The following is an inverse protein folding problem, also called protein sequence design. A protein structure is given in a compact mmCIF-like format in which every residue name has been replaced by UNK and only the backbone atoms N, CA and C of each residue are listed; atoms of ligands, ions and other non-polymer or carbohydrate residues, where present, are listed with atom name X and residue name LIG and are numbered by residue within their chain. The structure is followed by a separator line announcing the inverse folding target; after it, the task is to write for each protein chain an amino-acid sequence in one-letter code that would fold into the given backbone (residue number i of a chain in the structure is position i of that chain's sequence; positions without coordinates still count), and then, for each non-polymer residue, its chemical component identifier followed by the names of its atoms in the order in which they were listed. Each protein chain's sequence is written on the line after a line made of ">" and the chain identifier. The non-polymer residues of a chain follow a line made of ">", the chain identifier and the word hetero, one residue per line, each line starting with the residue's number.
data_IF_699606245543
#
_entry.id   IF_699606245543
#
_cell.length_a   1.000
_cell.length_b   1.000
_cell.length_c   1.000
_cell.angle_alpha   90.00
_cell.angle_beta   90.00
_cell.angle_gamma   90.00
#
_symmetry.space_group_name_H-M   'P 1'
#
loop_
_entity.id
_entity.type
_entity.pdbx_description
1 polymer ?
#
# COMPACT_ATOMS: atom_id res chain seq x y z
N UNK A 1 -14.49 15.04 -15.38
CA UNK A 1 -14.31 16.30 -14.37
C UNK A 1 -13.01 16.52 -15.20
N UNK A 2 -12.33 17.90 -14.70
CA UNK A 2 -11.36 18.39 -15.14
C UNK A 2 -10.09 17.73 -14.57
N UNK A 3 -9.33 17.64 -15.37
CA UNK A 3 -7.58 16.79 -14.76
C UNK A 3 -7.13 17.71 -13.53
N UNK A 4 -7.28 17.10 -12.51
CA UNK A 4 -6.18 17.80 -11.66
C UNK A 4 -4.72 18.03 -11.87
N UNK A 5 -4.37 18.94 -11.36
CA UNK A 5 -2.77 19.73 -11.80
C UNK A 5 -1.79 18.19 -11.04
N UNK A 6 -1.63 17.33 -11.37
CA UNK A 6 -0.53 16.23 -10.75
C UNK A 6 -1.26 15.19 -10.76
N UNK A 7 -2.19 14.79 -11.00
CA UNK A 7 -3.08 13.48 -10.94
C UNK A 7 -2.21 12.25 -11.52
N UNK A 8 -0.95 12.21 -11.53
CA UNK A 8 -0.34 11.21 -11.63
C UNK A 8 0.22 10.38 -10.98
N UNK A 9 0.73 9.21 -11.35
CA UNK A 9 1.38 8.09 -10.53
C UNK A 9 2.45 8.57 -9.48
N UNK A 10 2.76 9.47 -9.83
CA UNK A 10 4.13 10.78 -9.40
C UNK A 10 3.76 10.88 -8.10
N UNK A 11 2.29 11.47 -7.92
CA UNK A 11 1.52 11.95 -6.67
C UNK A 11 2.01 10.51 -5.57
N UNK A 12 2.53 9.66 -5.90
CA UNK A 12 2.96 8.64 -4.96
C UNK A 12 4.49 9.13 -4.02
N UNK A 13 4.90 9.56 -4.92
CA UNK A 13 6.56 10.14 -4.82
C UNK A 13 6.62 11.24 -3.59
N UNK A 14 5.64 12.22 -4.17
CA UNK A 14 5.01 13.47 -3.81
C UNK A 14 4.32 13.17 -1.90
N UNK A 15 3.69 12.35 -2.62
CA UNK A 15 3.06 11.60 -0.95
C UNK A 15 4.25 11.32 -0.07
N UNK A 16 4.90 10.42 -0.50
CA UNK A 16 5.76 9.91 0.83
C UNK A 16 6.78 10.94 0.91
N UNK A 17 7.44 11.93 -0.03
CA UNK A 17 8.10 13.03 0.75
C UNK A 17 7.11 14.21 1.70
N UNK A 18 5.84 13.83 1.74
CA UNK A 18 4.75 14.84 2.77
C UNK A 18 5.31 14.24 4.02
N UNK A 19 5.05 12.58 3.90
CA UNK A 19 4.92 12.17 5.17
C UNK A 19 6.22 11.74 5.50
N UNK A 20 7.56 11.62 5.05
CA UNK A 20 8.58 11.48 5.37
C UNK A 20 8.88 12.81 6.52
N UNK A 21 8.74 13.87 5.66
CA UNK A 21 9.14 15.44 6.28
C UNK A 21 8.19 15.19 7.48
N UNK A 22 6.83 15.53 7.71
CA UNK A 22 5.86 15.17 8.87
C UNK A 22 6.51 13.97 9.87
N UNK A 23 6.94 12.91 9.36
CA UNK A 23 7.86 12.54 10.49
C UNK A 23 8.89 12.70 11.20
N UNK A 24 9.63 13.25 10.34
CA UNK A 24 11.10 14.16 10.74
C UNK A 24 10.71 15.36 11.64
N UNK A 25 9.76 16.21 11.30
CA UNK A 25 9.25 17.50 12.05
C UNK A 25 8.49 16.92 13.50
N UNK A 26 8.39 15.72 14.02
CA UNK A 26 7.87 15.20 14.94
C UNK A 26 6.43 15.76 15.55
N UNK A 27 5.52 16.65 14.74
CA UNK A 27 4.15 17.16 15.53
C UNK A 27 3.35 16.18 15.38
N UNK A 28 3.13 15.33 16.34
CA UNK A 28 1.73 14.65 16.37
C UNK A 28 0.27 15.32 16.67
N UNK A 29 0.40 16.61 17.04
CA UNK A 29 -0.62 17.51 16.97
C UNK A 29 -1.40 17.86 15.80
N UNK A 30 -0.41 18.51 15.10
CA UNK A 30 -0.84 19.10 13.91
C UNK A 30 -0.66 18.01 12.25
N UNK A 31 -0.27 17.11 12.45
CA UNK A 31 0.17 15.68 11.68
C UNK A 31 -0.50 14.52 12.11
N UNK A 32 -1.49 13.66 11.26
CA UNK A 32 -2.64 13.03 11.45
C UNK A 32 -0.85 11.61 11.13
N UNK A 33 -0.34 11.32 10.16
CA UNK A 33 0.63 10.61 9.81
C UNK A 33 1.82 10.60 10.85
N UNK A 34 2.40 11.97 11.39
CA UNK A 34 3.02 11.64 12.45
C UNK A 34 2.64 11.29 13.46
N UNK A 35 1.59 11.67 14.46
CA UNK A 35 0.66 10.74 15.04
C UNK A 35 0.81 9.54 14.90
N UNK A 36 0.32 8.68 13.57
CA UNK A 36 0.06 7.49 13.80
C UNK A 36 1.54 6.83 13.47
N UNK A 37 2.69 6.92 13.25
CA UNK A 37 4.10 6.73 12.66
C UNK A 37 4.29 6.44 14.69
N UNK A 38 4.37 8.17 15.62
CA UNK A 38 4.44 7.49 16.66
C UNK A 38 3.75 6.84 17.69
N UNK A 39 2.38 6.17 17.24
CA UNK A 39 2.03 4.93 17.84
C UNK A 39 2.32 3.89 17.53
N UNK A 40 3.59 3.63 16.76
CA UNK A 40 4.13 2.37 16.35
C UNK A 40 3.83 1.51 15.46
N UNK A 41 4.28 0.88 14.65
CA UNK A 41 4.68 0.37 13.13
C UNK A 41 3.30 -0.82 13.33
N UNK A 42 2.90 -1.41 14.40
CA UNK A 42 1.45 -2.04 14.45
C UNK A 42 0.39 -1.31 14.31
N UNK A 43 0.65 -0.09 14.65
CA UNK A 43 -0.42 0.91 14.38
C UNK A 43 -0.58 1.04 13.08
N UNK A 44 0.52 1.47 12.35
CA UNK A 44 0.41 1.82 11.03
C UNK A 44 -0.18 0.49 10.44
N UNK A 45 0.19 -0.51 10.52
CA UNK A 45 0.10 -1.32 9.56
C UNK A 45 -1.44 -2.43 10.32
N UNK A 46 -2.31 -2.10 11.16
CA UNK A 46 -3.96 -1.90 11.41
C UNK A 46 -4.59 -1.01 10.26
N UNK A 47 -4.00 0.23 10.35
CA UNK A 47 -4.73 1.05 9.44
C UNK A 47 -4.62 0.46 7.94
N UNK A 48 -3.55 -0.07 7.66
CA UNK A 48 -3.24 -0.48 6.28
C UNK A 48 -4.05 -1.75 5.94
N UNK A 49 -4.51 -2.37 7.22
CA UNK A 49 -5.61 -3.42 7.10
C UNK A 49 -7.05 -3.11 6.90
N UNK A 50 -7.15 -1.76 7.83
CA UNK A 50 -8.43 -1.87 7.65
C UNK A 50 -8.83 -0.97 5.88
N UNK A 51 -8.08 -0.31 5.64
CA UNK A 51 -8.93 -0.07 4.09
C UNK A 51 -8.28 -0.87 3.49
N UNK A 52 -7.69 -2.22 3.56
CA UNK A 52 -7.56 -3.07 2.80
C UNK A 52 -8.98 -3.52 2.76
N UNK A 53 -9.71 -3.67 3.61
CA UNK A 53 -10.77 -4.83 4.10
C UNK A 53 -12.03 -3.71 3.33
N UNK A 54 -11.95 -2.04 3.70
CA UNK A 54 -12.78 -1.63 3.13
C UNK A 54 -12.87 -1.58 1.81
N UNK A 55 -11.48 -1.11 0.86
CA UNK A 55 -12.19 -1.62 -0.63
C UNK A 55 -11.80 -2.34 -0.90
N UNK A 56 -11.70 -3.64 -0.55
CA UNK A 56 -12.39 -4.97 -1.00
C UNK A 56 -13.76 -4.97 -0.57
N UNK A 57 -14.46 -4.81 -0.06
CA UNK A 57 -15.86 -4.44 0.72
C UNK A 57 -16.94 -3.57 -0.74
N UNK A 58 -16.31 -2.67 -0.82
CA UNK A 58 -16.78 -1.40 -1.41
C UNK A 58 -16.38 -2.11 -3.04
N UNK A 59 -15.51 -2.73 -3.59
CA UNK A 59 -15.35 -3.32 -5.24
C UNK A 59 -16.47 -4.40 -4.84
N UNK A 60 -16.34 -5.78 -4.09
CA UNK A 60 -17.27 -6.72 -4.07
C UNK A 60 -18.97 -6.50 -4.42
N UNK A 61 -19.23 -5.37 -3.29
CA UNK A 61 -20.84 -4.46 -3.70
C UNK A 61 -20.69 -3.22 -4.98
N UNK A 62 -19.90 -3.38 -5.64
CA UNK A 62 -20.03 -2.35 -7.34
C UNK A 62 -19.99 -1.04 -6.78
N UNK A 63 -19.73 -0.40 -5.54
CA UNK A 63 -19.98 0.85 -5.27
C UNK A 63 -18.23 1.31 -5.74
N UNK A 64 -18.63 1.56 -7.27
CA UNK A 64 -17.68 2.21 -7.91
C UNK A 64 -17.23 3.64 -6.77
N UNK A 65 -17.71 4.37 -6.82
CA UNK A 65 -17.24 5.85 -5.79
C UNK A 65 -16.35 5.07 -4.51
N UNK A 66 -16.86 4.79 -3.91
CA UNK A 66 -16.79 4.50 -2.66
C UNK A 66 -15.21 3.66 -2.75
N UNK A 67 -15.59 2.30 -3.77
CA UNK A 67 -13.94 2.18 -4.13
C UNK A 67 -12.83 2.81 -4.68
N UNK A 68 -12.78 4.23 -5.34
CA UNK A 68 -12.09 4.56 -5.73
C UNK A 68 -11.50 5.61 -4.55
N UNK A 69 -12.46 6.17 -3.40
CA UNK A 69 -12.01 6.53 -2.16
C UNK A 69 -11.19 5.43 -1.17
N UNK A 70 -11.69 4.42 -1.41
CA UNK A 70 -11.06 3.23 -0.39
C UNK A 70 -9.83 2.94 -1.27
N UNK A 71 -9.54 2.87 -2.26
CA UNK A 71 -8.17 2.69 -2.96
C UNK A 71 -7.21 4.23 -2.89
N UNK A 72 -7.72 5.30 -2.47
CA UNK A 72 -6.59 6.03 -2.32
C UNK A 72 -5.66 6.36 -0.88
N UNK A 73 -7.41 6.12 0.30
CA UNK A 73 -6.87 5.67 1.77
C UNK A 73 -5.67 4.11 1.70
N UNK A 74 -5.97 3.31 1.00
CA UNK A 74 -5.25 2.32 1.25
C UNK A 74 -3.62 2.82 0.42
N UNK A 75 -3.55 3.18 -0.52
CA UNK A 75 -2.42 3.26 -1.49
C UNK A 75 -1.65 4.73 -0.17
N UNK A 76 -2.52 5.83 0.31
CA UNK A 76 -2.14 6.74 1.44
C UNK A 76 -1.41 5.92 2.95
N UNK A 77 -2.05 4.63 3.27
CA UNK A 77 -1.69 4.14 4.39
C UNK A 77 -0.49 2.98 4.28
N UNK A 78 -0.43 2.57 2.83
CA UNK A 78 1.08 1.94 2.19
C UNK A 78 1.99 2.86 2.47
N UNK A 79 1.52 4.18 1.76
CA UNK A 79 2.89 4.97 1.65
C UNK A 79 3.61 5.48 3.18
N UNK A 80 2.46 5.20 4.38
CA UNK A 80 2.66 5.71 5.75
C UNK A 80 3.40 4.32 6.24
N UNK A 81 3.48 2.98 5.65
CA UNK A 81 3.79 1.98 6.01
C UNK A 81 5.48 1.82 5.43
N UNK A 82 5.58 2.33 4.53
CA UNK A 82 7.06 2.66 3.69
C UNK A 82 7.68 3.65 4.69
N UNK A 83 7.64 4.71 5.09
CA UNK A 83 7.78 6.02 6.00
C UNK A 83 7.81 5.26 7.20
N UNK A 84 7.35 4.20 7.83
CA UNK A 84 7.32 3.48 8.86
C UNK A 84 8.47 2.72 8.72
N UNK A 85 8.50 2.02 7.92
CA UNK A 85 9.68 1.00 7.66
C UNK A 85 11.05 1.29 7.10
N UNK A 86 10.86 2.74 6.63
CA UNK A 86 12.16 3.50 5.71
C UNK A 86 12.51 3.22 4.30
N UNK A 87 11.51 2.55 3.69
CA UNK A 87 11.25 2.21 2.29
C UNK A 87 11.30 3.04 1.63
N UNK A 88 11.93 3.11 0.36
CA UNK A 88 12.00 4.16 -0.70
C UNK A 88 10.93 4.01 -1.85
N UNK A 89 9.97 4.86 -2.73
CA UNK A 89 9.13 4.15 -3.42
C UNK A 89 9.84 4.13 -4.70
N UNK A 90 11.07 4.38 -4.94
CA UNK A 90 12.18 4.11 -5.82
C UNK A 90 11.97 2.71 -5.64
N UNK A 91 12.43 1.02 -4.44
CA UNK A 91 12.41 0.39 -4.46
C UNK A 91 11.67 -0.90 -4.82
N UNK A 92 10.14 -0.11 -4.38
CA UNK A 92 9.15 -0.86 -4.60
C UNK A 92 8.78 -0.79 -6.64
N UNK A 93 8.85 0.69 -6.84
CA UNK A 93 8.86 0.80 -8.32
C UNK A 93 9.82 -0.06 -9.14
N UNK A 94 10.96 -0.34 -8.83
CA UNK A 94 12.15 -1.30 -9.14
C UNK A 94 11.88 -2.45 -9.27
N UNK A 95 10.88 -3.24 -7.94
CA UNK A 95 10.41 -4.31 -7.98
C UNK A 95 8.93 -4.53 -8.89
N UNK A 96 8.31 -3.82 -9.05
CA UNK A 96 7.73 -3.56 -9.77
C UNK A 96 7.66 -3.36 -10.94
N UNK A 97 8.83 -2.73 -11.88
CA UNK A 97 8.96 -3.17 -13.16
C UNK A 97 9.84 -4.21 -13.62
N UNK A 98 10.60 -4.81 -12.43
CA UNK A 98 11.11 -6.41 -12.46
C UNK A 98 9.94 -7.36 -12.70
N UNK A 99 8.76 -6.95 -12.27
CA UNK A 99 7.39 -7.98 -12.65
C UNK A 99 6.87 -7.81 -14.02
N UNK A 100 6.56 -6.38 -14.06
CA UNK A 100 6.31 -6.02 -15.21
C UNK A 100 6.93 -6.85 -16.62
N UNK A 101 7.74 -7.27 -16.62
CA UNK A 101 7.74 -8.02 -18.04
C UNK A 101 7.68 -9.92 -17.64
N UNK A 102 7.45 -10.34 -16.31
CA UNK A 102 7.07 -11.36 -16.17
C UNK A 102 5.51 -11.43 -16.46
N UNK A 103 4.95 -12.29 -17.14
CA UNK A 103 3.37 -12.37 -17.10
C UNK A 103 3.28 -13.52 -15.68
N UNK A 104 2.35 -13.13 -14.81
CA UNK A 104 1.67 -13.98 -13.46
C UNK A 104 1.49 -15.72 -14.33
N UNK A 105 1.78 -15.64 -15.33
CA UNK A 105 1.69 -17.45 -16.09
C UNK A 105 3.45 -17.91 -15.51
N UNK A 106 4.10 -17.04 -16.43
CA UNK A 106 5.07 -17.02 -16.38
C UNK A 106 5.79 -17.66 -15.02
N UNK A 107 5.65 -16.80 -14.17
CA UNK A 107 6.23 -16.68 -12.65
C UNK A 107 5.55 -18.06 -11.69
N UNK A 108 3.75 -18.38 -12.10
CA UNK A 108 3.49 -19.54 -11.65
C UNK A 108 4.27 -21.04 -12.55
N UNK A 109 4.22 -20.70 -13.87
CA UNK A 109 5.18 -21.83 -14.08
C UNK A 109 6.69 -22.37 -13.75
N UNK A 110 7.52 -21.30 -13.40
CA UNK A 110 8.96 -21.08 -13.01
C UNK A 110 8.96 -21.50 -11.42
N UNK A 111 7.80 -21.38 -10.69
CA UNK A 111 8.01 -22.11 -9.44
C UNK A 111 8.10 -23.91 -9.79
N UNK A 112 8.97 -24.24 -8.90
CA UNK A 112 9.49 -25.54 -7.92
C UNK A 112 8.49 -25.66 -7.34
N UNK A 113 8.18 -27.23 -8.16
CA UNK A 113 6.61 -28.00 -7.61
C UNK A 113 6.67 -28.18 -6.16
N UNK A 114 7.92 -27.93 -5.51
CA UNK A 114 8.29 -28.53 -4.27
C UNK A 114 7.52 -28.15 -2.91
N UNK A 115 7.24 -26.46 -3.16
CA UNK A 115 7.30 -25.76 -2.14
C UNK A 115 5.63 -25.76 -1.50
N UNK A 116 4.99 -26.21 -2.07
CA UNK A 116 3.70 -26.50 -1.67
C UNK A 116 2.94 -27.62 -0.36
N UNK A 117 3.84 -28.35 -0.22
CA UNK A 117 3.78 -29.32 0.73
C UNK A 117 4.04 -29.29 2.23
N UNK A 118 4.72 -28.02 2.26
CA UNK A 118 5.07 -27.48 3.63
C UNK A 118 4.93 -26.32 4.86
N UNK A 119 3.60 -26.25 4.44
CA UNK A 119 3.09 -25.01 5.08
C UNK A 119 1.25 -25.71 5.39
N UNK A 120 1.30 -26.71 6.02
CA UNK A 120 -0.40 -27.02 6.66
C UNK A 120 -1.00 -25.80 6.54
N UNK A 121 -1.73 -24.86 6.12
CA UNK A 121 -2.51 -24.03 6.34
C UNK A 121 -3.68 -24.21 5.64
N UNK A 122 -5.01 -24.69 6.18
CA UNK A 122 -6.43 -25.17 5.58
C UNK A 122 -6.85 -23.67 4.92
N UNK A 123 -6.56 -23.33 3.63
CA UNK A 123 -7.15 -22.62 3.14
C UNK A 123 -8.98 -22.51 3.45
N UNK A 124 -9.57 -21.70 4.16
CA UNK A 124 -10.81 -21.59 4.31
C UNK A 124 -11.41 -21.42 2.91
N UNK A 125 -13.24 -21.92 2.72
CA UNK A 125 -12.96 -22.19 1.25
C UNK A 125 -13.91 -20.81 0.95
#
# INVERSE_FOLDING_TARGET
>A
MPSIEGADAAILDRLWQVVEDRRNAGDTMASHSARLIARGTAKVAQKLGEEAVECVIEAATGNRSATVLESADLLYHLVVVWVDAGIRPLEVWTELARRQGISGIAEKAARPQGIIRAAGTTKLP
#
